data_IF_363104839814
#
_entry.id   IF_363104839814
#
_cell.length_a   1.000
_cell.length_b   1.000
_cell.length_c   1.000
_cell.angle_alpha   90.00
_cell.angle_beta   90.00
_cell.angle_gamma   90.00
#
_symmetry.space_group_name_H-M   'P 1'
#
loop_
_entity.id
_entity.type
_entity.pdbx_description
1 polymer ?
#
# COMPACT_ATOMS: atom_id res chain seq x y z
N UNK A 1 17.80 1.68 1.13
CA UNK A 1 16.61 2.92 0.97
C UNK A 1 16.13 2.33 2.30
N UNK A 2 15.87 3.96 3.34
CA UNK A 2 14.61 3.92 4.65
C UNK A 2 13.93 4.67 3.96
N UNK A 3 12.64 4.07 4.49
CA UNK A 3 10.51 4.77 4.35
C UNK A 3 10.81 4.55 5.66
N UNK A 4 9.88 6.24 6.24
CA UNK A 4 9.94 6.49 7.24
C UNK A 4 7.49 6.62 7.43
N UNK A 5 7.24 5.95 7.66
CA UNK A 5 5.59 6.25 7.24
C UNK A 5 5.06 5.86 8.47
N UNK A 6 3.57 6.71 8.25
CA UNK A 6 2.60 6.36 9.25
C UNK A 6 2.09 5.25 9.05
N UNK A 7 1.06 4.34 9.69
CA UNK A 7 0.88 3.00 8.88
C UNK A 7 -0.48 2.89 8.72
N UNK A 8 -1.35 2.65 7.29
CA UNK A 8 -2.55 2.90 7.05
C UNK A 8 -3.57 1.28 6.83
N UNK A 9 -3.80 0.78 7.76
CA UNK A 9 -4.16 -1.02 7.81
C UNK A 9 -5.73 -1.02 6.91
N UNK A 10 -5.59 -2.24 5.92
CA UNK A 10 -6.64 -2.54 5.26
C UNK A 10 -7.12 -4.21 5.65
N UNK A 11 -8.24 -4.75 5.22
CA UNK A 11 -8.48 -6.27 5.82
C UNK A 11 -7.52 -6.77 4.38
N UNK A 12 -7.90 -8.50 4.33
CA UNK A 12 -7.91 -9.16 3.13
C UNK A 12 -9.09 -9.10 1.80
N UNK A 13 -8.02 -9.27 1.27
CA UNK A 13 -8.81 -9.25 -0.24
C UNK A 13 -9.33 -7.57 -0.70
N UNK A 14 -8.15 -6.39 -0.65
CA UNK A 14 -8.46 -5.78 -1.04
C UNK A 14 -8.50 -5.97 -2.70
N UNK A 15 -9.38 -5.38 -3.50
CA UNK A 15 -9.26 -6.21 -4.64
C UNK A 15 -8.86 -4.47 -5.65
N UNK A 16 -8.88 -4.08 -6.70
CA UNK A 16 -8.45 -3.60 -7.95
C UNK A 16 -9.56 -2.30 -7.90
N UNK A 17 -10.73 -2.77 -7.81
CA UNK A 17 -11.79 -1.89 -7.45
C UNK A 17 -11.80 -1.02 -6.42
N UNK A 18 -11.73 -1.59 -5.02
CA UNK A 18 -11.56 -1.18 -3.74
C UNK A 18 -10.20 0.25 -3.65
N UNK A 19 -9.22 -0.12 -4.92
CA UNK A 19 -8.01 0.39 -5.00
C UNK A 19 -7.97 2.04 -5.24
N UNK A 20 -8.90 1.11 -7.20
CA UNK A 20 -9.37 3.00 -7.38
C UNK A 20 -10.48 2.49 -8.10
N UNK A 21 -11.62 2.91 -7.92
CA UNK A 21 -13.07 2.71 -8.44
C UNK A 21 -13.03 2.74 -10.13
N UNK A 22 -13.89 1.59 -10.61
CA UNK A 22 -14.06 1.84 -12.60
C UNK A 22 -14.46 2.85 -12.96
N UNK A 23 -14.86 3.78 -12.02
CA UNK A 23 -15.31 5.22 -12.61
C UNK A 23 -14.70 6.17 -13.03
N UNK A 24 -13.57 5.96 -12.45
CA UNK A 24 -12.29 6.51 -12.74
C UNK A 24 -11.08 6.61 -13.47
N UNK A 25 -11.31 5.41 -14.72
CA UNK A 25 -10.23 4.65 -15.45
C UNK A 25 -10.42 5.85 -16.57
N UNK A 26 -11.62 6.54 -16.74
CA UNK A 26 -11.45 7.16 -18.15
C UNK A 26 -10.33 8.22 -18.02
N UNK A 27 -9.20 8.02 -17.42
CA UNK A 27 -8.13 9.47 -17.23
C UNK A 27 -7.34 8.28 -16.36
N UNK A 28 -5.83 8.93 -16.99
CA UNK A 28 -4.77 8.94 -16.94
C UNK A 28 -3.75 9.41 -15.91
N UNK A 29 -4.85 10.77 -15.49
CA UNK A 29 -4.15 11.99 -14.77
C UNK A 29 -3.29 11.46 -13.15
N UNK A 30 -2.16 11.37 -12.71
CA UNK A 30 -2.02 10.71 -11.21
C UNK A 30 -2.25 11.60 -10.13
N UNK A 31 -2.70 13.09 -10.57
CA UNK A 31 -3.04 13.56 -9.50
C UNK A 31 -4.54 13.29 -9.51
N UNK A 32 -5.68 13.88 -10.73
CA UNK A 32 -7.09 12.51 -10.26
C UNK A 32 -7.03 11.46 -10.24
N UNK A 33 -6.29 10.34 -10.05
CA UNK A 33 -6.57 9.33 -9.45
C UNK A 33 -6.14 9.23 -8.08
N UNK A 34 -5.09 9.96 -7.94
CA UNK A 34 -5.15 10.07 -6.18
C UNK A 34 -5.85 10.45 -5.34
N UNK A 35 -6.30 11.18 -6.29
CA UNK A 35 -7.59 11.54 -5.16
C UNK A 35 -8.62 10.98 -4.41
N UNK A 36 -8.78 9.94 -5.50
CA UNK A 36 -9.88 8.95 -5.09
C UNK A 36 -9.12 7.20 -5.23
N UNK A 37 -7.80 7.33 -4.68
CA UNK A 37 -7.12 5.95 -3.89
C UNK A 37 -7.61 5.39 -2.66
N UNK A 38 -7.88 4.41 -2.72
CA UNK A 38 -8.73 4.08 -1.51
C UNK A 38 -10.36 4.14 -1.34
N UNK A 39 -10.84 5.01 -1.69
CA UNK A 39 -12.33 6.00 -1.54
C UNK A 39 -13.19 4.42 -1.35
N UNK A 40 -13.67 3.42 -2.24
CA UNK A 40 -14.37 2.39 -1.93
C UNK A 40 -13.81 1.36 -0.84
N UNK A 41 -12.60 1.38 -0.21
CA UNK A 41 -12.28 0.50 0.68
C UNK A 41 -12.31 1.53 2.17
N UNK A 42 -12.16 2.92 1.97
CA UNK A 42 -12.33 3.63 2.94
C UNK A 42 -12.59 5.13 2.46
N UNK A 43 -13.88 5.65 2.51
CA UNK A 43 -14.10 7.23 2.03
C UNK A 43 -13.20 8.10 2.80
N UNK A 44 -12.91 8.91 2.23
CA UNK A 44 -12.42 9.91 2.68
C UNK A 44 -10.59 9.64 2.66
N UNK A 45 -10.02 8.45 2.44
CA UNK A 45 -8.65 8.04 2.57
C UNK A 45 -7.68 8.75 2.30
N UNK A 46 -7.74 9.32 1.05
CA UNK A 46 -6.60 10.21 0.12
C UNK A 46 -6.49 11.47 0.50
N UNK A 47 -7.04 11.81 1.74
CA UNK A 47 -7.26 13.23 2.25
C UNK A 47 -6.11 12.99 4.04
N UNK A 48 -6.12 11.65 3.93
CA UNK A 48 -5.11 11.55 5.31
C UNK A 48 -3.73 10.92 5.07
N UNK A 49 -3.79 10.60 3.37
CA UNK A 49 -2.05 10.40 3.28
C UNK A 49 -1.39 11.56 3.19
N UNK A 50 -0.24 11.21 4.04
CA UNK A 50 0.77 12.23 3.92
C UNK A 50 1.82 11.64 2.86
N UNK A 51 3.14 12.33 2.20
CA UNK A 51 3.81 11.91 1.69
C UNK A 51 4.85 10.76 2.59
N UNK A 52 5.37 9.63 2.15
CA UNK A 52 5.67 8.86 2.85
C UNK A 52 4.87 7.36 3.51
N UNK A 53 3.22 8.05 3.63
CA UNK A 53 2.63 7.38 4.31
C UNK A 53 2.92 5.27 3.69
N UNK A 54 2.35 4.50 4.43
CA UNK A 54 2.61 2.88 4.84
C UNK A 54 0.99 2.23 4.94
N UNK A 55 0.89 1.80 3.30
CA UNK A 55 -0.31 0.08 3.83
C UNK A 55 0.18 -0.71 4.32
N UNK A 56 -0.93 -1.41 5.25
CA UNK A 56 -0.46 -2.16 6.29
C UNK A 56 -1.99 -3.21 5.38
N UNK A 57 -1.79 -4.31 5.27
CA UNK A 57 -2.79 -5.36 4.53
C UNK A 57 -3.33 -6.95 4.60
N UNK A 58 -3.78 -7.15 4.62
CA UNK A 58 -4.05 -8.53 4.46
C UNK A 58 -3.66 -9.53 3.81
N UNK A 59 -4.68 -10.63 3.12
CA UNK A 59 -3.75 -11.88 2.66
C UNK A 59 -4.24 -11.15 0.88
N UNK A 60 -3.99 -11.07 -0.34
CA UNK A 60 -4.50 -11.21 -1.23
C UNK A 60 -4.73 -9.84 -2.16
N UNK A 61 -3.89 -8.86 -1.47
CA UNK A 61 -3.81 -7.63 -1.66
C UNK A 61 -3.85 -6.92 -3.24
N UNK A 62 -4.69 -6.38 -4.13
CA UNK A 62 -4.68 -6.27 -5.33
C UNK A 62 -5.70 -7.39 -6.23
N UNK A 63 -5.82 -8.08 -5.45
CA UNK A 63 -6.87 -8.80 -6.58
C UNK A 63 -7.94 -8.09 -7.34
N UNK A 64 -7.86 -8.98 -8.18
CA UNK A 64 -9.00 -8.84 -9.38
C UNK A 64 -8.27 -8.37 -10.61
N UNK A 65 -8.98 -7.57 -11.51
CA UNK A 65 -9.05 -7.51 -12.39
C UNK A 65 -6.89 -6.36 -12.92
N UNK A 66 -6.59 -6.98 -14.26
CA UNK A 66 -5.15 -6.24 -14.15
C UNK A 66 -5.56 -4.72 -14.48
N UNK A 67 -5.29 -3.77 -13.29
CA UNK A 67 -5.52 -2.45 -13.24
C UNK A 67 -4.30 -1.34 -12.89
N UNK A 68 -3.26 -1.04 -14.02
CA UNK A 68 -2.14 -0.35 -13.73
C UNK A 68 -2.71 1.24 -12.96
N UNK A 69 -3.76 1.59 -13.32
CA UNK A 69 -4.21 2.79 -12.30
C UNK A 69 -4.56 2.69 -10.99
N UNK A 70 -4.57 0.92 -10.59
CA UNK A 70 -4.61 0.99 -8.82
C UNK A 70 -3.11 1.63 -8.30
N UNK A 71 -2.17 0.74 -9.23
CA UNK A 71 -0.70 1.07 -8.40
C UNK A 71 -0.61 2.48 -8.85
N UNK A 72 -0.68 3.33 -10.05
CA UNK A 72 -0.67 4.81 -10.13
C UNK A 72 -1.24 6.13 -9.20
N UNK A 73 -2.34 5.18 -8.88
CA UNK A 73 -3.03 5.63 -7.75
C UNK A 73 -2.72 5.77 -6.46
N UNK A 74 -2.47 4.72 -5.94
CA UNK A 74 -1.16 4.61 -4.41
C UNK A 74 -0.12 5.10 -4.74
N UNK A 75 0.71 4.87 -6.19
CA UNK A 75 1.71 5.74 -5.53
C UNK A 75 1.54 7.30 -5.79
N UNK A 76 0.67 8.18 -6.86
CA UNK A 76 0.48 9.12 -6.87
C UNK A 76 -0.25 9.71 -5.88
N UNK A 77 -0.88 8.98 -4.63
CA UNK A 77 -1.56 9.42 -3.36
C UNK A 77 -0.39 9.36 -1.93
N UNK A 78 1.12 9.40 -2.50
CA UNK A 78 1.69 9.27 -1.57
C UNK A 78 2.56 8.12 -1.12
N UNK A 79 1.66 6.84 -0.96
CA UNK A 79 2.06 6.10 -0.47
C UNK A 79 3.38 5.22 -1.05
N UNK A 80 4.18 5.26 -0.19
CA UNK A 80 5.47 5.08 -0.45
C UNK A 80 6.17 3.59 0.18
N UNK A 81 5.37 2.54 0.94
CA UNK A 81 5.16 1.10 0.57
C UNK A 81 3.85 0.55 1.27
N UNK A 82 3.37 -0.80 0.64
CA UNK A 82 2.79 -1.62 1.07
C UNK A 82 3.18 -2.68 1.48
N UNK A 83 3.27 -3.16 2.88
CA UNK A 83 2.80 -4.01 3.60
C UNK A 83 1.87 -5.11 3.17
N UNK A 84 2.25 -6.47 3.27
CA UNK A 84 0.81 -7.59 2.90
C UNK A 84 1.34 -8.44 3.51
N UNK A 85 0.51 -9.37 4.23
CA UNK A 85 0.49 -10.93 4.38
C UNK A 85 0.28 -12.20 3.14
N UNK A 86 -0.04 -11.32 2.12
CA UNK A 86 0.16 -12.05 0.61
C UNK A 86 -0.46 -10.60 -0.61
N UNK A 87 0.10 -10.83 -1.49
CA UNK A 87 0.18 -10.19 -2.81
C UNK A 87 -0.84 -11.06 -3.99
N UNK A 88 -2.06 -10.33 -4.53
CA UNK A 88 -2.25 -11.08 -6.08
C UNK A 88 -1.46 -10.69 -7.01
N UNK A 89 -0.41 -12.21 -7.85
CA UNK A 89 0.05 -12.01 -8.52
C UNK A 89 0.57 -11.37 -9.88
N UNK A 90 -0.05 -10.56 -10.33
CA UNK A 90 -0.41 -9.75 -11.23
C UNK A 90 -0.10 -8.14 -10.49
N UNK A 91 -1.04 -8.29 -9.27
CA UNK A 91 -0.38 -6.71 -8.31
C UNK A 91 1.31 -6.31 -8.34
N UNK A 92 1.24 -7.77 -7.41
CA UNK A 92 2.88 -7.71 -7.29
C UNK A 92 4.05 -7.80 -7.98
N UNK A 93 3.73 -8.11 -9.56
CA UNK A 93 4.93 -7.91 -10.96
C UNK A 93 4.19 -6.61 -11.39
N UNK A 94 3.50 -6.32 -11.25
CA UNK A 94 2.91 -4.61 -11.70
C UNK A 94 3.69 -3.34 -10.87
N UNK A 95 3.91 -3.91 -9.27
CA UNK A 95 4.54 -2.84 -8.67
C UNK A 95 6.06 -2.91 -8.62
N UNK A 96 6.42 -4.44 -8.83
CA UNK A 96 7.95 -4.06 -9.07
C UNK A 96 8.33 -2.94 -10.75
N UNK A 97 7.36 -3.61 -11.54
CA UNK A 97 7.43 -2.92 -12.71
C UNK A 97 7.65 -1.09 -12.54
N UNK A 98 6.72 -0.53 -12.01
CA UNK A 98 6.34 0.95 -11.89
C UNK A 98 6.85 1.45 -10.72
N UNK A 99 8.36 1.00 -9.74
CA UNK A 99 8.65 0.95 -8.58
C UNK A 99 8.03 1.36 -7.74
N UNK A 100 7.17 0.95 -7.45
CA UNK A 100 6.15 0.77 -6.07
C UNK A 100 6.50 -0.32 -4.61
N UNK A 101 7.44 0.21 -3.49
CA UNK A 101 7.74 -0.86 -2.79
C UNK A 101 6.77 -1.68 -2.41
N UNK A 102 6.66 -3.18 -2.50
CA UNK A 102 5.94 -4.10 -1.44
C UNK A 102 6.81 -5.26 -0.77
N UNK A 103 5.92 -5.26 0.58
CA UNK A 103 6.98 -6.22 1.03
C UNK A 103 5.84 -7.09 1.81
N UNK A 104 5.95 -8.68 1.20
CA UNK A 104 5.16 -9.68 1.73
C UNK A 104 5.45 -10.11 3.01
N UNK A 105 5.08 -10.25 4.11
CA UNK A 105 5.48 -10.20 5.67
C UNK A 105 4.22 -10.14 6.27
N UNK A 106 3.33 -11.79 6.56
CA UNK A 106 2.26 -11.73 7.46
C UNK A 106 2.33 -11.32 9.17
N UNK A 107 3.79 -11.66 9.56
CA UNK A 107 3.97 -11.77 11.06
C UNK A 107 4.18 -10.73 11.64
N UNK A 108 4.64 -9.83 10.39
CA UNK A 108 4.68 -8.21 10.51
C UNK A 108 3.77 -7.15 10.61
N UNK A 109 2.51 -7.51 9.40
CA UNK A 109 0.97 -7.14 9.00
C UNK A 109 0.33 -7.41 10.60
N UNK A 110 0.53 -8.31 11.18
CA UNK A 110 -0.17 -9.04 12.50
C UNK A 110 0.45 -8.06 13.71
N UNK A 111 1.66 -7.90 14.24
CA UNK A 111 2.37 -7.38 14.69
C UNK A 111 2.65 -5.84 14.86
N UNK A 112 1.76 -4.86 13.59
CA UNK A 112 1.81 -3.51 13.08
C UNK A 112 0.27 -2.71 13.49
N UNK A 113 0.11 -1.69 14.39
CA UNK A 113 -1.62 -1.60 14.07
C UNK A 113 -1.46 -0.15 13.35
N UNK A 114 -2.43 0.50 13.10
CA UNK A 114 -2.90 1.81 12.41
C UNK A 114 -2.58 2.27 13.42
N UNK A 115 -2.11 3.78 12.47
CA UNK A 115 -1.43 4.74 13.27
C UNK A 115 0.33 4.91 13.48
N UNK A 116 0.59 3.42 13.53
CA UNK A 116 2.23 3.45 14.18
C UNK A 116 2.79 4.21 12.74
N UNK A 117 3.95 4.63 13.23
CA UNK A 117 4.65 4.86 12.42
C UNK A 117 6.67 3.97 12.45
N UNK A 118 6.20 3.59 11.40
CA UNK A 118 7.76 2.43 11.10
C UNK A 118 8.62 2.81 9.80
N UNK A 119 9.82 2.50 10.54
CA UNK A 119 11.00 2.75 9.96
C UNK A 119 11.18 1.71 8.55
N UNK A 120 11.14 1.77 7.21
CA UNK A 120 11.48 -0.09 6.40
C UNK A 120 12.89 0.72 6.43
N UNK A 121 14.16 -0.16 6.42
CA UNK A 121 15.14 -0.33 5.54
C UNK A 121 14.89 -1.53 4.53
N UNK A 122 14.77 -0.96 3.35
CA UNK A 122 15.03 -1.98 2.30
C UNK A 122 16.26 -2.87 1.65
N UNK A 123 17.40 -1.98 1.81
CA UNK A 123 18.31 -2.32 1.79
C UNK A 123 19.51 -3.84 2.40
N UNK A 124 18.77 -3.71 3.97
CA UNK A 124 18.91 -4.53 5.05
C UNK A 124 17.56 -5.87 5.37
N UNK A 125 16.73 -5.17 4.98
CA UNK A 125 15.13 -6.07 4.98
C UNK A 125 14.95 -6.30 6.74
N UNK A 126 14.84 -4.88 6.72
CA UNK A 126 14.10 -4.71 8.73
C UNK A 126 13.24 -3.56 8.64
N UNK A 127 12.22 -4.24 9.50
CA UNK A 127 11.24 -2.77 9.71
C UNK A 127 11.31 -2.82 10.95
N UNK A 128 11.90 -1.21 11.89
CA UNK A 128 11.38 -0.95 13.01
C UNK A 128 9.75 -0.64 13.44
N UNK A 129 9.64 -1.21 14.40
CA UNK A 129 8.22 -0.56 15.16
C UNK A 129 8.24 0.27 16.12
N UNK A 130 7.20 0.70 16.36
CA UNK A 130 7.77 2.22 17.27
C UNK A 130 7.57 1.54 18.59
N UNK A 131 7.53 0.80 19.10
CA UNK A 131 8.41 -0.28 20.18
C UNK A 131 9.92 -0.08 20.66
N UNK A 132 10.45 0.14 19.18
CA UNK A 132 12.03 -0.06 19.27
C UNK A 132 12.25 -1.46 18.68
N UNK A 133 11.35 -2.37 18.53
CA UNK A 133 11.43 -3.77 17.86
C UNK A 133 11.92 -3.78 16.72
N UNK A 134 12.71 -4.36 16.27
CA UNK A 134 13.35 -4.87 14.89
C UNK A 134 12.98 -6.68 14.25
N UNK A 135 12.45 -6.28 13.20
CA UNK A 135 11.75 -7.18 12.32
C UNK A 135 12.21 -7.73 11.23
N UNK A 136 12.36 -8.74 10.95
CA UNK A 136 13.12 -8.95 9.64
C UNK A 136 12.10 -8.59 8.56
N UNK A 137 12.02 -8.49 7.38
CA UNK A 137 10.96 -8.52 6.47
C UNK A 137 11.65 -9.31 4.84
#
# INVERSE_FOLDING_TARGET
MIIKGKVYKFGDDINTDDIIPARYLNTSDPESLARHCMEDARPGFAGLVEPGSIIAAGKNFGCGSSREHALLAIKAAGIACIIAASFARIFFRNSINIGLPIIECPDLVDKITEGDRISIDLDRGRVVCPSGEVLPV
#
